data_IF_898009650201
#
_entry.id   IF_898009650201
#
_cell.length_a   1.000
_cell.length_b   1.000
_cell.length_c   1.000
_cell.angle_alpha   90.00
_cell.angle_beta   90.00
_cell.angle_gamma   90.00
#
_symmetry.space_group_name_H-M   'P 1'
#
loop_
_entity.id
_entity.type
_entity.pdbx_description
1 polymer ?
#
# COMPACT_ATOMS: atom_id res chain seq x y z
N UNK A 1 -26.30 -7.46 -47.35
CA UNK A 1 -27.10 -6.83 -46.28
C UNK A 1 -28.25 -6.60 -46.79
N UNK A 2 -29.41 -7.37 -45.67
CA UNK A 2 -31.00 -7.71 -46.34
C UNK A 2 -31.71 -6.31 -46.10
N UNK A 3 -32.67 -5.71 -46.85
CA UNK A 3 -32.98 -4.66 -46.96
C UNK A 3 -33.47 -4.15 -45.40
N UNK A 4 -34.06 -5.08 -44.81
CA UNK A 4 -34.42 -5.03 -43.42
C UNK A 4 -33.18 -4.57 -42.20
N UNK A 5 -31.97 -4.95 -42.15
CA UNK A 5 -30.95 -4.91 -41.62
C UNK A 5 -30.38 -3.25 -41.88
N UNK A 6 -30.77 -2.88 -43.34
CA UNK A 6 -30.31 -1.29 -44.06
C UNK A 6 -31.23 -0.52 -43.05
N UNK A 7 -32.32 -0.58 -42.94
CA UNK A 7 -33.57 0.09 -42.09
C UNK A 7 -33.08 0.19 -40.80
N UNK A 8 -32.40 -0.66 -39.91
CA UNK A 8 -32.25 -0.72 -38.61
C UNK A 8 -30.99 0.41 -38.27
N UNK A 9 -30.33 0.51 -39.45
CA UNK A 9 -28.86 1.61 -39.38
C UNK A 9 -29.56 2.77 -39.42
N UNK A 10 -30.43 2.87 -40.30
CA UNK A 10 -31.20 4.31 -40.39
C UNK A 10 -31.62 4.73 -39.48
N UNK A 11 -32.37 4.25 -38.12
CA UNK A 11 -33.09 4.63 -37.66
C UNK A 11 -31.73 5.03 -36.13
N UNK A 12 -30.46 4.92 -36.14
CA UNK A 12 -29.43 5.10 -35.02
C UNK A 12 -29.72 6.49 -35.53
N UNK A 13 -29.18 7.33 -34.52
CA UNK A 13 -29.56 8.98 -34.31
C UNK A 13 -28.26 9.24 -34.55
N UNK A 14 -27.94 10.12 -35.55
CA UNK A 14 -26.70 10.66 -35.19
C UNK A 14 -26.19 11.79 -33.98
N UNK A 15 -24.82 11.39 -33.81
CA UNK A 15 -24.80 12.47 -32.46
C UNK A 15 -24.85 13.79 -32.44
N UNK A 16 -24.52 14.57 -33.04
CA UNK A 16 -24.53 15.97 -33.13
C UNK A 16 -26.46 16.21 -33.10
N UNK A 17 -26.89 14.86 -33.70
CA UNK A 17 -28.37 15.63 -33.66
C UNK A 17 -28.91 15.33 -32.36
N UNK A 18 -28.38 14.10 -31.22
CA UNK A 18 -28.43 14.61 -30.22
C UNK A 18 -27.95 15.45 -29.06
N UNK A 19 -26.65 15.76 -29.06
CA UNK A 19 -26.28 16.94 -28.91
C UNK A 19 -26.67 17.95 -28.91
N UNK A 20 -27.87 18.32 -30.09
CA UNK A 20 -28.75 19.75 -30.45
C UNK A 20 -30.08 19.75 -29.52
N UNK A 21 -30.22 18.41 -28.98
CA UNK A 21 -31.64 18.30 -28.18
C UNK A 21 -31.75 18.99 -26.81
N UNK A 22 -32.40 20.01 -26.53
CA UNK A 22 -32.29 20.62 -25.15
C UNK A 22 -32.99 19.72 -24.37
N UNK A 23 -33.29 18.67 -24.48
CA UNK A 23 -33.17 17.57 -23.44
C UNK A 23 -32.03 16.86 -22.98
N UNK A 24 -30.55 17.17 -23.96
CA UNK A 24 -29.40 16.79 -23.37
C UNK A 24 -28.52 17.81 -22.54
N UNK A 25 -29.08 19.20 -22.53
CA UNK A 25 -28.30 20.50 -21.82
C UNK A 25 -27.97 20.10 -20.79
N UNK A 26 -29.19 19.29 -19.76
CA UNK A 26 -28.60 19.25 -18.73
C UNK A 26 -27.21 17.93 -17.69
N UNK A 27 -27.62 17.30 -19.33
CA UNK A 27 -26.30 16.19 -19.19
C UNK A 27 -25.40 16.79 -19.75
N UNK A 28 -25.19 17.83 -20.38
CA UNK A 28 -24.14 18.13 -20.79
C UNK A 28 -23.21 18.96 -19.87
N UNK A 29 -23.81 19.70 -19.02
CA UNK A 29 -23.76 21.03 -18.18
C UNK A 29 -23.00 20.31 -16.97
N UNK A 30 -23.99 19.06 -16.43
CA UNK A 30 -22.98 18.21 -15.60
C UNK A 30 -22.20 17.25 -15.45
N UNK A 31 -22.01 16.85 -16.75
CA UNK A 31 -20.85 15.46 -17.12
C UNK A 31 -19.77 16.08 -18.11
N UNK A 32 -19.88 17.15 -18.85
CA UNK A 32 -19.51 18.07 -19.37
C UNK A 32 -19.19 17.93 -21.28
N UNK A 33 -18.71 18.03 -22.35
CA UNK A 33 -19.41 17.48 -23.77
C UNK A 33 -18.50 16.55 -23.99
N UNK A 34 -17.20 16.14 -23.64
CA UNK A 34 -16.42 15.46 -23.73
C UNK A 34 -17.09 13.85 -23.43
N UNK A 35 -17.18 13.48 -22.04
CA UNK A 35 -17.67 12.68 -21.58
C UNK A 35 -19.27 11.82 -22.18
N UNK A 36 -20.03 12.75 -22.93
CA UNK A 36 -21.24 12.59 -23.16
C UNK A 36 -21.09 11.91 -24.72
N UNK A 37 -20.25 12.94 -25.48
CA UNK A 37 -19.62 12.63 -26.57
C UNK A 37 -19.46 10.89 -26.93
N UNK A 38 -18.06 10.64 -25.81
CA UNK A 38 -17.43 9.75 -25.97
C UNK A 38 -18.58 8.50 -25.33
N UNK A 39 -19.59 8.93 -24.48
CA UNK A 39 -20.99 8.15 -24.21
C UNK A 39 -21.63 7.60 -24.96
N UNK A 40 -21.75 8.43 -26.24
CA UNK A 40 -22.92 8.45 -27.21
C UNK A 40 -22.45 7.50 -28.07
N UNK A 41 -20.66 7.52 -28.38
CA UNK A 41 -20.18 7.37 -29.22
C UNK A 41 -20.03 5.62 -29.22
N UNK A 42 -19.90 4.97 -27.99
CA UNK A 42 -19.73 3.97 -27.02
C UNK A 42 -21.29 3.33 -27.73
N UNK A 43 -22.15 4.10 -26.65
CA UNK A 43 -23.60 3.62 -27.25
C UNK A 43 -23.77 3.22 -28.73
N UNK A 44 -23.36 4.24 -29.90
CA UNK A 44 -23.83 3.72 -31.17
C UNK A 44 -22.90 2.89 -31.91
N UNK A 45 -22.10 2.34 -31.48
CA UNK A 45 -20.90 1.03 -31.79
C UNK A 45 -21.08 0.01 -31.02
N UNK A 46 -22.03 -0.30 -29.88
CA UNK A 46 -22.82 -1.27 -29.38
C UNK A 46 -24.45 -1.39 -30.02
N UNK A 47 -24.87 -0.37 -30.41
CA UNK A 47 -26.07 -1.00 -31.36
C UNK A 47 -26.03 -1.58 -32.40
N UNK A 48 -24.78 -0.74 -33.58
CA UNK A 48 -24.30 -1.32 -34.56
C UNK A 48 -23.83 -2.48 -34.16
N UNK A 49 -23.12 -3.11 -33.84
CA UNK A 49 -22.42 -4.19 -33.10
C UNK A 49 -24.23 -5.47 -32.93
N UNK A 50 -24.90 -5.05 -31.60
CA UNK A 50 -25.51 -5.91 -31.75
C UNK A 50 -26.98 -6.01 -33.28
N UNK A 51 -26.78 -4.64 -33.89
CA UNK A 51 -27.61 -5.15 -35.40
C UNK A 51 -27.03 -6.09 -36.21
N UNK A 52 -25.54 -6.04 -36.01
CA UNK A 52 -24.68 -7.26 -36.72
C UNK A 52 -25.58 -8.43 -36.66
N UNK A 53 -24.89 -8.63 -35.01
CA UNK A 53 -24.93 -10.31 -34.65
C UNK A 53 -26.49 -10.60 -34.55
N UNK A 54 -27.61 -10.19 -33.84
CA UNK A 54 -28.62 -10.40 -33.98
C UNK A 54 -29.81 -9.71 -34.57
N UNK A 55 -29.68 -8.66 -35.20
CA UNK A 55 -30.32 -8.19 -36.24
C UNK A 55 -31.71 -7.49 -35.62
N UNK A 56 -31.19 -6.41 -34.37
CA UNK A 56 -32.32 -5.94 -33.47
C UNK A 56 -31.55 -4.90 -33.09
N UNK A 57 -32.10 -4.04 -32.15
CA UNK A 57 -31.65 -2.61 -31.94
C UNK A 57 -32.39 -3.47 -30.11
N UNK A 58 -30.87 -2.23 -29.90
CA UNK A 58 -30.74 -2.68 -28.63
C UNK A 58 -32.34 -2.05 -27.41
N UNK A 59 -32.84 -2.56 -26.44
CA UNK A 59 -33.98 -2.12 -26.07
C UNK A 59 -33.59 -0.91 -25.02
N UNK A 60 -32.25 -0.61 -24.89
CA UNK A 60 -32.37 1.27 -24.56
C UNK A 60 -32.49 2.06 -25.89
N UNK A 61 -32.53 1.50 -27.07
CA UNK A 61 -32.53 2.54 -28.05
C UNK A 61 -33.35 3.26 -28.46
N UNK A 62 -34.92 3.15 -28.14
CA UNK A 62 -35.98 4.20 -27.50
C UNK A 62 -35.64 5.28 -26.85
N UNK A 63 -34.87 5.49 -25.83
CA UNK A 63 -34.17 6.29 -25.23
C UNK A 63 -32.99 6.29 -24.47
N UNK A 64 -32.46 7.44 -25.73
CA UNK A 64 -30.86 7.41 -25.56
C UNK A 64 -30.92 8.06 -25.06
N UNK A 65 -31.07 9.52 -24.47
CA UNK A 65 -31.08 10.62 -23.21
C UNK A 65 -31.21 9.88 -21.73
N UNK A 66 -32.06 8.76 -21.84
CA UNK A 66 -32.22 8.32 -19.90
C UNK A 66 -30.90 7.08 -20.02
N UNK A 67 -30.46 6.41 -20.89
CA UNK A 67 -29.70 5.32 -21.17
C UNK A 67 -28.39 5.81 -20.87
N UNK A 68 -28.14 6.88 -21.85
CA UNK A 68 -26.94 7.57 -21.60
C UNK A 68 -26.41 8.17 -20.29
N UNK A 69 -27.73 9.06 -19.34
CA UNK A 69 -27.48 9.24 -18.47
C UNK A 69 -27.06 8.24 -17.08
N UNK A 70 -27.70 7.13 -17.28
CA UNK A 70 -27.40 5.96 -16.64
C UNK A 70 -26.15 5.75 -16.45
N UNK A 71 -25.94 5.37 -17.83
CA UNK A 71 -24.22 4.97 -18.01
C UNK A 71 -23.36 6.15 -17.38
N UNK A 72 -23.52 7.42 -17.81
CA UNK A 72 -22.87 8.32 -17.23
C UNK A 72 -22.64 8.60 -15.55
N UNK A 73 -24.04 7.87 -14.78
CA UNK A 73 -24.04 8.40 -13.42
C UNK A 73 -23.68 6.92 -13.31
N UNK A 74 -23.52 5.73 -13.93
CA UNK A 74 -22.80 4.21 -13.19
C UNK A 74 -21.62 4.66 -13.47
N UNK A 75 -20.42 4.95 -14.37
CA UNK A 75 -19.37 5.47 -14.75
C UNK A 75 -18.41 6.06 -13.73
N UNK A 76 -18.80 7.01 -12.89
CA UNK A 76 -19.26 8.18 -11.41
C UNK A 76 -19.22 7.30 -10.33
N UNK A 77 -19.63 6.06 -10.44
CA UNK A 77 -19.71 5.18 -8.85
C UNK A 77 -18.02 5.49 -8.42
N UNK A 78 -17.50 5.57 -7.46
CA UNK A 78 -16.55 4.94 -7.09
C UNK A 78 -16.34 3.91 -6.86
N UNK A 79 -15.08 2.93 -7.19
CA UNK A 79 -15.71 1.44 -7.03
C UNK A 79 -15.25 0.91 -5.56
N UNK A 80 -14.45 2.21 -4.73
CA UNK A 80 -14.93 2.18 -3.43
C UNK A 80 -16.07 2.06 -2.88
N UNK A 81 -17.05 1.09 -1.83
CA UNK A 81 -18.44 1.22 -1.89
C UNK A 81 -18.05 0.82 -0.60
N UNK A 82 -18.83 1.65 0.57
CA UNK A 82 -18.84 1.03 2.34
C UNK A 82 -19.61 -0.37 2.27
N UNK A 83 -18.86 -1.12 2.83
CA UNK A 83 -19.74 -2.60 2.70
C UNK A 83 -19.63 -3.03 4.73
N UNK A 84 -20.43 -4.18 4.83
CA UNK A 84 -20.29 -4.70 6.33
C UNK A 84 -19.03 -6.09 6.09
N UNK A 85 -18.28 -5.67 7.01
CA UNK A 85 -17.33 -6.55 7.17
C UNK A 85 -17.96 -8.03 7.81
N UNK A 86 -18.07 -9.31 7.55
CA UNK A 86 -18.71 -10.41 7.81
C UNK A 86 -17.77 -11.58 8.15
N UNK A 87 -16.43 -10.71 7.76
CA UNK A 87 -15.84 -12.01 7.88
C UNK A 87 -15.03 -12.68 9.24
N UNK A 88 -15.49 -12.48 10.31
CA UNK A 88 -14.86 -12.42 11.54
C UNK A 88 -13.70 -11.92 11.55
N UNK A 89 -12.56 -11.54 10.64
CA UNK A 89 -11.31 -10.79 10.55
C UNK A 89 -11.36 -9.67 10.66
N UNK A 90 -11.87 -8.66 12.00
CA UNK A 90 -11.39 -7.27 12.10
C UNK A 90 -10.93 -6.07 11.10
N UNK A 91 -9.49 -6.67 10.94
CA UNK A 91 -8.55 -5.80 9.92
C UNK A 91 -8.45 -6.61 8.81
N UNK A 92 -9.37 -7.14 8.19
CA UNK A 92 -9.34 -7.45 6.80
C UNK A 92 -8.80 -6.17 5.20
N UNK A 93 -7.32 -7.35 5.07
CA UNK A 93 -7.03 -6.82 4.00
C UNK A 93 -7.66 -5.77 2.95
N UNK A 94 -8.00 -6.81 2.58
CA UNK A 94 -9.25 -6.55 1.35
C UNK A 94 -9.99 -5.78 1.31
N UNK A 95 -10.66 -5.16 2.55
CA UNK A 95 -11.24 -4.63 2.95
C UNK A 95 -10.72 -3.30 3.57
N UNK A 96 -9.66 -2.86 3.41
CA UNK A 96 -9.32 -1.40 3.91
C UNK A 96 -8.40 -1.32 5.25
N UNK A 97 -8.77 -2.52 5.81
CA UNK A 97 -7.88 -2.50 7.30
C UNK A 97 -8.37 -1.73 8.29
N UNK A 98 -7.85 -1.34 9.07
CA UNK A 98 -8.78 -0.66 10.19
C UNK A 98 -8.93 0.61 9.96
N UNK A 99 -10.49 0.66 9.92
CA UNK A 99 -10.73 2.02 9.82
C UNK A 99 -10.01 3.25 10.82
N UNK A 100 -10.28 4.04 10.48
CA UNK A 100 -9.11 5.35 11.05
C UNK A 100 -10.58 5.97 11.88
N UNK A 101 -10.16 6.53 13.12
CA UNK A 101 -10.60 7.06 14.30
C UNK A 101 -11.03 8.44 13.86
N UNK A 102 -12.08 9.26 14.18
CA UNK A 102 -13.32 10.26 13.48
C UNK A 102 -12.28 11.74 13.55
N UNK A 103 -11.28 11.68 14.81
CA UNK A 103 -10.58 12.97 14.38
C UNK A 103 -9.70 12.89 13.86
N UNK A 104 -9.09 11.85 13.55
CA UNK A 104 -7.87 11.53 12.70
C UNK A 104 -8.82 11.72 11.24
N UNK A 105 -9.96 11.53 10.50
CA UNK A 105 -10.37 11.75 9.49
C UNK A 105 -10.66 13.02 9.47
N UNK A 106 -11.07 13.87 10.50
CA UNK A 106 -11.37 15.77 10.06
C UNK A 106 -10.24 15.80 10.37
N UNK A 107 -9.17 15.96 10.98
CA UNK A 107 -8.00 16.91 10.85
C UNK A 107 -7.25 16.11 9.64
N UNK A 108 -7.14 15.09 8.67
CA UNK A 108 -6.68 14.63 7.36
C UNK A 108 -8.21 15.76 6.03
N UNK A 109 -9.17 15.62 6.21
CA UNK A 109 -9.96 16.81 5.46
C UNK A 109 -9.62 18.28 5.50
N UNK A 110 -9.37 18.80 6.97
CA UNK A 110 -9.19 19.68 7.25
C UNK A 110 -7.35 20.56 6.75
N UNK A 111 -6.49 19.29 6.48
CA UNK A 111 -5.27 19.50 5.48
C UNK A 111 -5.53 19.68 4.30
N UNK A 112 -6.79 18.61 3.80
CA UNK A 112 -6.78 18.60 2.05
C UNK A 112 -7.28 19.77 1.43
N UNK A 113 -8.11 20.91 2.66
CA UNK A 113 -8.58 21.63 2.30
C UNK A 113 -8.05 23.29 2.20
N UNK A 114 -7.41 23.38 2.80
CA UNK A 114 -6.01 24.21 2.43
C UNK A 114 -4.15 23.95 2.55
N UNK A 115 -3.33 25.07 2.00
CA UNK A 115 -2.10 24.67 2.60
C UNK A 115 -1.78 24.60 4.02
N UNK A 116 -0.72 24.19 3.51
CA UNK A 116 -0.46 23.13 5.52
C UNK A 116 0.69 23.54 5.32
N UNK A 117 1.41 23.49 6.17
CA UNK A 117 3.42 23.81 6.67
C UNK A 117 3.89 22.68 6.63
N UNK A 118 3.64 21.45 5.49
CA UNK A 118 4.27 19.63 5.31
C UNK A 118 5.34 20.17 5.53
N UNK A 119 6.65 21.14 4.97
CA UNK A 119 7.71 21.05 4.93
C UNK A 119 8.33 22.23 4.73
N UNK A 120 7.46 23.19 5.70
CA UNK A 120 7.94 24.57 5.70
C UNK A 120 8.29 25.02 7.04
N UNK A 121 9.23 25.69 7.73
CA UNK A 121 9.36 25.91 8.68
C UNK A 121 8.57 27.28 9.37
N UNK A 122 7.57 27.54 10.32
CA UNK A 122 7.38 28.72 10.60
C UNK A 122 8.14 30.20 11.15
N UNK A 123 8.79 29.49 12.22
CA UNK A 123 10.04 30.08 12.91
C UNK A 123 11.14 30.61 12.12
N UNK A 124 11.69 29.74 11.47
CA UNK A 124 12.82 30.21 10.30
C UNK A 124 12.68 30.06 9.38
N UNK A 125 11.42 30.63 8.96
CA UNK A 125 10.85 30.88 7.36
C UNK A 125 11.56 30.08 6.55
N UNK A 126 11.90 29.17 6.43
CA UNK A 126 12.77 28.06 5.56
C UNK A 126 12.08 26.72 5.31
N UNK A 127 12.63 26.08 4.68
CA UNK A 127 12.42 24.38 4.43
C UNK A 127 12.60 23.17 5.71
N UNK A 128 11.71 23.22 5.87
CA UNK A 128 11.25 22.08 7.81
C UNK A 128 11.80 20.40 6.77
N UNK A 129 11.75 19.60 8.08
CA UNK A 129 11.62 18.47 7.55
C UNK A 129 9.84 17.52 7.50
N UNK A 130 9.38 16.67 6.53
CA UNK A 130 8.63 16.34 7.09
C UNK A 130 7.86 15.50 8.05
N UNK A 131 9.10 14.59 8.65
CA UNK A 131 8.61 14.06 9.54
C UNK A 131 8.83 14.88 10.97
N UNK A 132 8.92 16.04 11.06
CA UNK A 132 9.60 16.38 12.43
C UNK A 132 8.48 16.73 13.19
N UNK A 133 7.45 17.14 12.98
CA UNK A 133 5.75 17.13 13.52
C UNK A 133 5.76 15.42 13.95
N UNK A 134 5.72 14.55 13.25
CA UNK A 134 5.66 13.44 14.00
C UNK A 134 6.36 12.54 14.57
N UNK A 135 7.87 12.80 14.50
CA UNK A 135 8.96 12.03 15.23
C UNK A 135 8.61 12.22 16.59
N UNK A 136 8.82 13.47 17.26
CA UNK A 136 8.73 13.59 17.99
C UNK A 136 7.59 13.12 19.56
N UNK A 137 6.12 13.03 18.50
CA UNK A 137 5.07 11.85 19.33
C UNK A 137 5.64 10.20 19.17
N UNK A 138 5.90 9.91 17.95
CA UNK A 138 6.20 8.66 17.83
C UNK A 138 7.60 8.19 18.92
N UNK A 139 8.61 9.08 19.37
CA UNK A 139 9.50 9.25 20.53
C UNK A 139 9.00 9.05 21.79
N UNK A 140 7.64 9.49 22.34
CA UNK A 140 7.37 9.92 23.19
C UNK A 140 6.43 8.52 23.42
N UNK A 141 5.47 7.70 22.59
CA UNK A 141 5.23 6.62 22.54
C UNK A 141 5.84 5.76 22.75
N UNK A 142 7.08 5.29 21.68
CA UNK A 142 8.06 4.26 21.58
C UNK A 142 9.09 3.90 22.65
N UNK A 143 9.15 5.57 23.19
CA UNK A 143 10.78 6.03 23.81
C UNK A 143 11.96 5.76 23.24
N UNK A 144 11.79 5.77 21.57
CA UNK A 144 12.81 5.80 21.23
C UNK A 144 13.07 7.40 20.38
N UNK A 145 14.74 6.75 20.48
CA UNK A 145 15.58 8.18 20.39
C UNK A 145 15.56 9.59 19.14
N UNK A 146 15.01 8.66 17.84
CA UNK A 146 14.45 9.24 16.43
C UNK A 146 13.70 8.16 15.94
N UNK A 147 12.56 8.48 15.13
CA UNK A 147 12.02 8.10 13.94
C UNK A 147 11.43 8.83 13.18
N UNK A 148 10.93 7.93 12.00
CA UNK A 148 10.84 8.60 10.36
C UNK A 148 9.79 7.88 10.57
N UNK A 149 8.87 7.81 8.96
CA UNK A 149 7.58 7.09 8.34
C UNK A 149 7.81 7.11 7.21
N UNK A 150 7.80 5.72 6.74
CA UNK A 150 7.72 5.69 4.87
C UNK A 150 6.12 5.38 4.83
N UNK A 151 6.35 4.69 3.68
CA UNK A 151 4.71 4.27 3.04
C UNK A 151 4.02 3.05 3.56
N UNK A 152 4.98 2.14 3.72
CA UNK A 152 4.60 0.67 4.57
C UNK A 152 5.74 0.12 4.73
N UNK A 153 5.50 -0.80 5.51
CA UNK A 153 6.36 -2.04 6.33
C UNK A 153 7.42 -2.20 5.35
N UNK A 154 6.87 -2.69 3.78
CA UNK A 154 8.18 -3.14 2.91
C UNK A 154 9.26 -2.11 2.68
N UNK A 155 9.13 -0.76 2.73
CA UNK A 155 10.01 0.04 2.29
C UNK A 155 10.50 0.55 3.85
N UNK A 156 10.12 0.64 4.94
CA UNK A 156 10.81 0.43 6.61
C UNK A 156 11.95 -0.41 6.51
N UNK A 157 11.96 -1.70 6.11
CA UNK A 157 12.66 -2.70 6.12
C UNK A 157 13.77 -2.55 5.12
N UNK A 158 13.26 -1.86 3.83
CA UNK A 158 13.98 -1.75 2.60
C UNK A 158 15.47 -0.89 3.54
N UNK A 159 14.53 0.66 3.21
CA UNK A 159 15.26 1.84 4.19
C UNK A 159 16.30 1.15 5.36
N UNK A 160 15.83 1.04 6.33
CA UNK A 160 17.02 0.07 7.12
C UNK A 160 18.09 -0.53 6.70
N UNK A 161 17.65 -1.37 5.84
CA UNK A 161 18.97 -2.10 5.48
C UNK A 161 19.72 -1.45 4.68
N UNK A 162 19.32 -1.11 3.60
CA UNK A 162 20.49 -0.09 2.79
C UNK A 162 21.18 0.78 3.49
N UNK A 163 20.77 1.60 4.83
CA UNK A 163 21.17 2.56 5.26
C UNK A 163 21.64 1.71 6.33
N UNK A 164 21.95 0.31 7.27
CA UNK A 164 22.86 0.10 7.60
C UNK A 164 23.12 -1.39 7.59
N UNK A 165 23.33 -2.27 6.61
CA UNK A 165 23.92 -3.27 6.37
C UNK A 165 24.10 -3.33 4.56
N UNK A 166 24.05 -2.77 4.02
CA UNK A 166 24.54 -2.65 2.24
C UNK A 166 25.88 -3.32 2.33
N UNK A 167 26.35 -4.27 1.78
CA UNK A 167 27.43 -4.75 1.35
C UNK A 167 27.94 -6.07 2.31
N UNK A 168 26.98 -5.63 3.31
CA UNK A 168 27.15 -6.98 4.82
C UNK A 168 26.35 -7.63 5.14
N UNK A 169 26.83 -8.20 5.99
CA UNK A 169 25.71 -9.46 6.39
C UNK A 169 24.48 -9.55 7.23
N UNK A 170 23.52 -10.11 7.34
CA UNK A 170 22.56 -9.89 7.62
C UNK A 170 21.98 -11.28 8.59
N UNK A 171 22.31 -11.05 9.81
CA UNK A 171 22.02 -12.83 10.24
C UNK A 171 20.28 -12.48 10.97
N UNK A 172 19.41 -13.75 10.05
CA UNK A 172 18.72 -13.84 10.04
C UNK A 172 18.09 -15.56 10.37
N UNK A 173 17.02 -16.17 11.43
CA UNK A 173 16.69 -17.32 11.46
C UNK A 173 16.45 -17.89 10.38
N UNK A 174 15.87 -18.81 9.97
CA UNK A 174 15.82 -19.27 9.19
C UNK A 174 14.05 -19.68 9.07
N UNK A 175 13.71 -20.23 10.27
CA UNK A 175 12.13 -19.87 10.50
C UNK A 175 11.18 -19.12 10.30
N UNK A 176 12.19 -17.75 9.69
CA UNK A 176 11.83 -16.04 10.09
C UNK A 176 11.93 -15.69 8.84
N UNK A 177 12.31 -16.76 7.52
CA UNK A 177 12.01 -15.91 5.89
C UNK A 177 11.07 -15.96 5.65
N UNK A 178 9.97 -14.75 5.85
CA UNK A 178 8.49 -14.97 5.58
C UNK A 178 8.12 -14.27 4.51
N UNK A 179 7.23 -14.57 3.98
CA UNK A 179 6.59 -14.16 2.63
C UNK A 179 4.65 -13.56 3.26
N UNK A 180 5.16 -12.21 2.46
CA UNK A 180 3.73 -11.81 3.29
C UNK A 180 3.41 -10.93 1.99
N UNK A 181 1.86 -10.99 1.70
CA UNK A 181 1.09 -10.22 0.76
C UNK A 181 1.68 -10.15 -0.54
N UNK A 182 1.69 -11.82 -1.24
CA UNK A 182 1.71 -12.15 -2.54
C UNK A 182 3.36 -11.57 -3.28
N UNK A 183 4.13 -11.46 -2.79
CA UNK A 183 5.62 -11.22 -3.34
C UNK A 183 6.57 -10.82 -2.53
N UNK A 184 6.23 -10.47 -1.28
CA UNK A 184 7.25 -9.71 -0.16
C UNK A 184 8.07 -10.60 0.60
N UNK A 185 8.98 -11.06 0.35
CA UNK A 185 9.60 -12.29 0.82
C UNK A 185 11.12 -11.31 1.27
N UNK A 186 11.40 -11.90 2.55
CA UNK A 186 12.79 -10.86 3.60
C UNK A 186 14.16 -10.80 2.18
N UNK A 187 14.31 -12.20 2.10
CA UNK A 187 15.48 -12.72 1.49
C UNK A 187 15.78 -11.78 -0.15
N UNK A 188 14.60 -11.58 -0.52
CA UNK A 188 14.52 -10.33 -1.62
C UNK A 188 14.73 -9.33 -1.76
N UNK A 189 14.33 -8.59 -0.61
CA UNK A 189 14.17 -7.03 0.60
C UNK A 189 15.55 -6.79 0.98
N UNK A 190 16.10 -8.20 1.08
CA UNK A 190 17.68 -8.10 1.64
C UNK A 190 18.58 -7.98 0.51
N UNK A 191 18.47 -8.88 -0.71
CA UNK A 191 19.09 -8.39 -2.06
C UNK A 191 19.20 -7.41 -2.21
N UNK A 192 17.62 -6.53 -2.14
CA UNK A 192 17.33 -5.43 -3.16
C UNK A 192 18.29 -4.17 -2.37
N UNK A 193 18.35 -4.46 -1.22
CA UNK A 193 19.13 -3.22 0.02
C UNK A 193 20.77 -3.58 -0.04
N UNK A 194 20.95 -4.57 -1.12
CA UNK A 194 22.77 -4.85 -1.24
C UNK A 194 22.92 -5.58 -0.27
N UNK A 195 22.18 -5.99 0.62
CA UNK A 195 22.55 -7.03 1.72
C UNK A 195 22.90 -8.37 1.08
N UNK A 196 23.68 -9.00 2.39
CA UNK A 196 23.90 -10.52 1.96
C UNK A 196 23.15 -11.36 3.27
N UNK A 197 22.72 -12.01 2.95
CA UNK A 197 21.69 -13.37 3.92
C UNK A 197 22.43 -14.07 4.39
N UNK A 198 22.71 -13.90 6.09
CA UNK A 198 23.01 -15.29 6.62
C UNK A 198 22.14 -16.19 7.86
N UNK A 199 21.63 -17.10 7.21
CA UNK A 199 20.53 -17.91 8.04
C UNK A 199 21.21 -18.66 9.06
N UNK A 200 20.31 -18.78 10.38
CA UNK A 200 21.16 -19.57 11.20
C UNK A 200 19.92 -20.26 11.65
N UNK A 201 20.17 -21.59 11.90
CA UNK A 201 19.34 -22.45 12.86
C UNK A 201 18.66 -23.15 11.71
N UNK A 202 17.54 -23.98 11.81
CA UNK A 202 16.64 -24.59 10.92
C UNK A 202 15.00 -24.02 11.13
N UNK A 203 13.91 -24.78 10.18
CA UNK A 203 12.87 -23.88 9.95
C UNK A 203 12.10 -24.33 11.05
N UNK A 204 12.44 -25.00 12.22
CA UNK A 204 11.48 -24.78 12.89
C UNK A 204 12.49 -24.74 14.27
N UNK A 205 13.73 -24.84 14.76
CA UNK A 205 14.37 -24.75 15.43
C UNK A 205 15.97 -23.70 15.66
N UNK A 206 15.88 -22.34 16.29
CA UNK A 206 16.67 -21.42 15.92
C UNK A 206 17.71 -21.28 17.64
N UNK A 207 18.68 -21.35 17.87
CA UNK A 207 19.02 -20.94 19.51
C UNK A 207 19.71 -20.27 19.45
N UNK A 208 20.10 -19.19 20.53
CA UNK A 208 21.26 -18.56 21.09
C UNK A 208 22.41 -18.47 20.53
N UNK A 209 23.12 -19.68 20.63
CA UNK A 209 24.43 -20.43 20.25
C UNK A 209 24.22 -20.08 18.68
N UNK A 210 23.31 -20.35 17.85
CA UNK A 210 23.40 -20.03 16.66
C UNK A 210 24.05 -18.97 16.00
N UNK A 211 22.90 -17.89 16.53
CA UNK A 211 23.63 -16.34 16.54
C UNK A 211 24.71 -16.01 16.69
N UNK A 212 25.36 -16.69 18.02
CA UNK A 212 26.54 -16.26 17.97
C UNK A 212 27.74 -17.01 17.43
N UNK A 213 27.73 -17.62 16.97
CA UNK A 213 28.63 -18.76 15.96
C UNK A 213 28.51 -17.96 14.81
N UNK A 214 27.47 -17.08 14.26
CA UNK A 214 27.37 -16.57 13.16
C UNK A 214 27.86 -15.31 12.75
N UNK A 215 28.12 -14.52 13.76
CA UNK A 215 28.49 -13.45 14.37
C UNK A 215 30.25 -13.52 13.28
N UNK A 216 30.46 -12.53 12.53
CA UNK A 216 32.19 -12.36 11.91
C UNK A 216 32.29 -10.73 11.98
N UNK A 217 33.25 -10.80 11.08
CA UNK A 217 33.49 -9.19 10.63
C UNK A 217 33.00 -8.54 9.87
N UNK A 218 32.26 -8.89 9.06
CA UNK A 218 31.27 -8.73 7.97
C UNK A 218 29.73 -9.03 8.21
N UNK A 219 29.52 -9.10 9.46
CA UNK A 219 28.40 -9.05 10.11
C UNK A 219 27.79 -7.38 10.11
N UNK A 220 26.35 -6.89 9.37
CA UNK A 220 25.87 -5.76 10.35
C UNK A 220 25.33 -5.73 10.83
N UNK A 221 23.82 -6.47 11.24
CA UNK A 221 22.85 -6.70 12.09
C UNK A 221 22.57 -7.78 12.80
N UNK A 222 21.77 -8.24 13.64
CA UNK A 222 20.96 -9.34 13.95
C UNK A 222 19.31 -9.09 13.56
N UNK A 223 18.62 -9.42 12.73
CA UNK A 223 17.78 -9.58 12.28
C UNK A 223 16.42 -10.54 12.80
N UNK A 224 15.13 -9.45 13.37
CA UNK A 224 14.55 -10.73 13.98
C UNK A 224 13.17 -10.42 13.22
N UNK A 225 12.41 -11.28 12.59
CA UNK A 225 11.27 -11.10 12.02
C UNK A 225 10.00 -12.00 12.45
N UNK A 226 8.98 -11.14 13.09
CA UNK A 226 7.90 -11.48 13.50
C UNK A 226 7.22 -12.51 12.59
N UNK A 227 7.28 -13.59 12.51
CA UNK A 227 6.03 -14.57 11.91
C UNK A 227 4.54 -14.40 11.92
N UNK A 228 3.76 -13.29 11.12
CA UNK A 228 2.39 -12.90 11.46
C UNK A 228 1.57 -13.93 10.95
N UNK A 229 1.82 -14.50 9.57
CA UNK A 229 1.15 -15.01 8.89
C UNK A 229 0.88 -16.70 8.83
N UNK A 230 1.73 -17.23 9.52
CA UNK A 230 1.62 -18.68 10.11
C UNK A 230 2.68 -18.75 11.31
N UNK A 231 2.03 -19.90 11.69
CA UNK A 231 3.09 -20.80 12.81
C UNK A 231 3.42 -21.96 12.94
N UNK A 232 4.37 -22.21 13.53
CA UNK A 232 5.38 -23.29 13.59
C UNK A 232 4.64 -23.95 14.85
N UNK A 233 4.48 -25.14 14.66
CA UNK A 233 3.93 -26.74 15.30
C UNK A 233 4.68 -27.48 16.38
N UNK A 234 4.67 -27.98 16.92
CA UNK A 234 5.89 -28.84 17.69
C UNK A 234 6.86 -29.04 18.64
N UNK A 235 8.33 -29.54 18.20
CA UNK A 235 9.26 -29.42 18.54
C UNK A 235 9.81 -28.21 17.92
N UNK A 236 9.76 -27.00 18.36
CA UNK A 236 10.22 -25.89 17.66
C UNK A 236 10.98 -25.22 19.39
N UNK A 237 12.16 -24.23 18.50
CA UNK A 237 12.18 -23.13 19.47
C UNK A 237 12.70 -22.31 18.64
N UNK A 238 13.01 -21.02 19.44
CA UNK A 238 13.15 -19.48 18.89
C UNK A 238 13.50 -19.07 19.64
N UNK A 239 14.66 -17.92 19.69
CA UNK A 239 14.55 -16.75 20.66
C UNK A 239 14.35 -15.30 20.09
N UNK A 240 13.78 -15.06 21.36
CA UNK A 240 12.71 -13.92 20.85
C UNK A 240 13.56 -12.71 21.30
N UNK A 241 13.16 -11.40 21.33
CA UNK A 241 13.86 -10.43 21.00
C UNK A 241 14.89 -9.69 22.27
N UNK A 242 14.12 -10.12 23.59
CA UNK A 242 14.82 -9.71 24.48
C UNK A 242 16.35 -10.82 24.45
N UNK A 243 15.89 -11.89 24.65
CA UNK A 243 16.98 -12.50 24.49
C UNK A 243 18.28 -12.18 23.14
N UNK A 244 17.80 -12.05 22.15
CA UNK A 244 18.11 -11.47 20.73
C UNK A 244 18.93 -9.91 20.87
N UNK A 245 18.30 -9.18 22.02
CA UNK A 245 19.49 -8.15 22.50
C UNK A 245 20.35 -7.85 23.21
N UNK A 246 20.17 -9.34 24.21
CA UNK A 246 21.45 -9.54 25.04
C UNK A 246 22.30 -9.68 24.31
N UNK A 247 22.34 -10.72 23.03
CA UNK A 247 23.20 -11.26 22.23
C UNK A 247 24.09 -10.17 21.46
N UNK A 248 23.62 -9.42 20.38
CA UNK A 248 23.43 -8.28 20.56
C UNK A 248 24.60 -7.21 20.56
N UNK A 249 24.33 -7.36 22.34
CA UNK A 249 24.92 -6.27 23.18
C UNK A 249 26.62 -7.11 23.37
N UNK A 250 26.44 -8.33 23.77
CA UNK A 250 27.36 -9.27 23.98
C UNK A 250 28.62 -9.07 23.37
N UNK A 251 28.09 -9.29 21.58
CA UNK A 251 28.55 -9.11 20.66
C UNK A 251 29.06 -7.69 19.92
N UNK A 252 28.51 -6.75 20.34
CA UNK A 252 28.36 -5.07 19.77
C UNK A 252 28.04 -5.26 18.23
N UNK A 253 26.53 -5.61 17.62
CA UNK A 253 26.12 -5.82 16.77
C UNK A 253 24.61 -5.74 16.67
N UNK A 254 24.46 -4.75 16.49
CA UNK A 254 22.75 -3.74 16.11
C UNK A 254 22.25 -5.25 16.42
N UNK A 255 20.75 -4.97 16.84
CA UNK A 255 19.47 -5.71 16.93
C UNK A 255 18.48 -4.95 16.11
N UNK A 256 17.70 -5.64 15.00
CA UNK A 256 16.94 -4.49 14.08
C UNK A 256 15.49 -6.13 14.37
N UNK A 257 14.61 -5.49 15.10
CA UNK A 257 12.64 -6.46 15.00
C UNK A 257 12.30 -5.95 13.71
N UNK A 258 11.62 -6.26 13.12
CA UNK A 258 10.20 -6.24 12.14
C UNK A 258 9.10 -6.80 12.24
N UNK A 259 7.70 -6.18 11.98
CA UNK A 259 6.72 -6.57 12.35
C UNK A 259 5.80 -6.05 11.34
N UNK A 260 5.54 -6.62 10.59
CA UNK A 260 4.61 -7.12 8.76
C UNK A 260 3.14 -6.98 9.33
N UNK A 261 2.31 -7.34 10.43
CA UNK A 261 1.17 -7.02 10.66
C UNK A 261 0.83 -6.93 11.91
N UNK A 262 -0.06 -6.06 12.19
CA UNK A 262 -0.68 -5.64 14.13
C UNK A 262 -0.15 -4.59 14.91
N UNK A 263 1.27 -4.53 14.34
CA UNK A 263 1.94 -2.98 15.41
C UNK A 263 2.13 -2.09 14.70
N UNK A 264 2.37 -0.78 15.64
CA UNK A 264 2.25 0.16 14.72
C UNK A 264 3.35 0.75 13.99
N UNK A 265 4.36 0.05 14.70
CA UNK A 265 6.04 0.50 14.78
C UNK A 265 7.00 -0.39 14.60
N UNK A 266 7.71 -0.20 14.14
CA UNK A 266 9.24 -0.82 13.75
C UNK A 266 10.21 -0.43 14.99
N UNK A 267 10.44 -1.11 16.12
CA UNK A 267 11.65 -1.44 16.86
C UNK A 267 12.90 -1.30 16.09
N UNK A 268 13.75 -0.37 15.94
CA UNK A 268 15.18 -0.37 16.10
C UNK A 268 15.83 -0.47 16.77
N UNK A 269 16.28 -1.52 17.79
CA UNK A 269 16.94 -1.47 18.75
C UNK A 269 18.41 -1.13 18.72
N UNK A 270 18.97 -0.32 18.18
CA UNK A 270 20.20 -0.13 17.83
C UNK A 270 20.86 0.60 19.12
N UNK A 271 21.57 -0.71 20.15
CA UNK A 271 22.80 -0.90 20.59
C UNK A 271 24.20 -0.22 20.41
N UNK A 272 23.99 1.14 19.88
CA UNK A 272 25.21 1.91 19.07
C UNK A 272 26.00 2.58 20.08
N UNK A 273 27.22 2.15 20.21
CA UNK A 273 27.86 3.12 21.20
C UNK A 273 27.91 4.39 20.37
N UNK A 274 27.53 5.68 21.11
CA UNK A 274 27.13 6.82 20.86
C UNK A 274 28.49 7.53 20.02
N UNK A 275 29.75 7.04 19.98
CA UNK A 275 30.68 7.75 19.12
C UNK A 275 30.71 7.98 17.62
N UNK A 276 30.10 6.74 17.21
CA UNK A 276 29.63 6.26 15.70
C UNK A 276 28.91 7.08 14.62
N UNK A 277 27.72 7.72 15.14
CA UNK A 277 26.60 8.42 14.90
C UNK A 277 27.03 10.45 14.41
N UNK A 278 27.64 10.52 15.10
CA UNK A 278 27.98 12.18 15.02
C UNK A 278 29.03 12.56 13.76
N UNK A 279 29.13 12.09 13.16
CA UNK A 279 29.90 12.48 11.49
C UNK A 279 29.58 11.95 10.37
N UNK A 280 28.27 12.37 9.84
CA UNK A 280 27.63 12.33 8.44
C UNK A 280 26.27 13.63 8.02
#
# INVERSE_FOLDING_TARGET
MTTEIRALYTRLPAIDRLLRDPAFSSLLAQHGHSQVVTQLRQMLDEAREQIRQCQTLPDWSHDWLSACAQRLTASRQSALRPVFNLTGTVLHTNLGRAIQAEAAVEAVVSAMRAPVTLEYDLDDAGRGHRDRAIADLLCQITGAEDACIVNNNAAAVLLMLAATASGREVVVSRGELVEIGGAFRIPDVMRQAGCQLHEVGTTNRTHAKDYRQAVNDNTALLMKVHTSNYSIEGFTKAVDEAELAVIGRELDVPVVATWAAGRWWISVSMACRRSRCRKR
#
